data_IF_242630070687
#
_entry.id   IF_242630070687
#
_cell.length_a   1.000
_cell.length_b   1.000
_cell.length_c   1.000
_cell.angle_alpha   90.00
_cell.angle_beta   90.00
_cell.angle_gamma   90.00
#
_symmetry.space_group_name_H-M   'P 1'
#
loop_
_entity.id
_entity.type
_entity.pdbx_description
1 polymer ?
#
# COMPACT_ATOMS: atom_id res chain seq x y z
N UNK A 1 19.45 11.71 -4.02
CA UNK A 1 18.31 11.70 -3.26
C UNK A 1 17.34 10.10 -3.64
N UNK A 2 17.42 9.19 -3.17
CA UNK A 2 16.66 8.09 -3.45
C UNK A 2 14.81 8.20 -3.22
N UNK A 3 14.21 7.27 -4.19
CA UNK A 3 13.19 7.25 -3.94
C UNK A 3 12.48 6.82 -2.21
N UNK A 4 13.25 6.17 -1.92
CA UNK A 4 13.57 5.72 -0.60
C UNK A 4 13.43 6.89 1.01
N UNK A 5 14.83 7.46 -0.12
CA UNK A 5 14.94 9.16 0.81
C UNK A 5 14.01 10.05 1.29
N UNK A 6 13.63 9.99 -0.20
CA UNK A 6 12.55 11.03 -0.49
C UNK A 6 10.91 10.77 0.61
N UNK A 7 10.62 9.45 0.27
CA UNK A 7 9.66 8.80 0.85
C UNK A 7 9.96 8.90 2.43
N UNK A 8 10.76 9.02 3.10
CA UNK A 8 10.95 8.96 4.51
C UNK A 8 10.78 11.03 4.87
N UNK A 9 11.55 11.70 3.72
CA UNK A 9 11.33 13.00 4.29
C UNK A 9 9.78 13.58 4.14
N UNK A 10 9.36 13.10 2.99
CA UNK A 10 7.48 13.16 3.29
C UNK A 10 6.66 13.12 4.74
N UNK A 11 7.61 11.52 4.85
CA UNK A 11 7.00 11.09 5.88
C UNK A 11 7.29 11.50 7.25
N UNK A 12 8.54 12.14 7.36
CA UNK A 12 8.95 13.10 8.60
C UNK A 12 8.03 14.85 8.66
N UNK A 13 8.13 14.95 7.19
CA UNK A 13 7.22 16.42 6.95
C UNK A 13 5.77 16.51 7.34
N UNK A 14 5.21 14.88 7.34
CA UNK A 14 3.77 14.90 8.00
C UNK A 14 3.31 14.48 9.10
N UNK A 15 4.16 14.14 9.89
CA UNK A 15 4.77 13.98 11.38
C UNK A 15 4.75 15.49 12.15
N UNK A 16 5.56 16.31 11.27
CA UNK A 16 5.85 17.40 12.01
C UNK A 16 4.36 18.27 11.89
N UNK A 17 3.62 18.25 10.56
CA UNK A 17 2.64 19.30 10.69
C UNK A 17 1.51 18.43 11.87
N UNK A 18 1.34 17.01 11.92
CA UNK A 18 0.27 16.02 12.62
C UNK A 18 1.04 16.82 14.09
N UNK A 19 2.60 17.32 14.12
CA UNK A 19 3.11 17.55 15.72
C UNK A 19 1.98 18.82 15.80
N UNK A 20 2.71 19.78 15.20
CA UNK A 20 1.82 20.99 14.90
C UNK A 20 0.46 21.19 15.49
N UNK A 21 -0.32 20.63 14.37
CA UNK A 21 -2.11 20.07 14.61
C UNK A 21 -2.18 20.18 15.88
N UNK A 22 -2.06 18.94 16.46
CA UNK A 22 -2.37 18.24 18.08
C UNK A 22 -1.53 19.07 18.97
N UNK A 23 -1.04 20.07 18.75
CA UNK A 23 0.06 20.64 19.64
C UNK A 23 0.62 19.51 21.02
N UNK A 24 1.03 18.53 20.16
CA UNK A 24 1.98 17.29 20.92
C UNK A 24 3.05 17.06 20.28
N UNK A 25 4.28 17.98 20.94
CA UNK A 25 5.95 18.00 20.18
C UNK A 25 6.31 16.66 20.49
N UNK A 26 5.77 15.59 21.11
CA UNK A 26 6.30 14.10 21.69
C UNK A 26 6.18 13.36 20.53
N UNK A 27 5.11 13.31 19.82
CA UNK A 27 4.38 12.68 18.68
C UNK A 27 5.77 12.04 17.86
N UNK A 28 5.92 10.65 18.04
CA UNK A 28 7.17 10.46 17.44
C UNK A 28 6.72 8.46 17.20
N UNK A 29 6.99 8.56 15.97
CA UNK A 29 7.21 7.16 15.38
C UNK A 29 7.49 6.08 16.72
N UNK A 30 6.97 4.66 17.22
CA UNK A 30 7.82 3.86 17.88
C UNK A 30 8.46 3.10 16.56
N UNK A 31 9.19 2.05 17.53
CA UNK A 31 9.96 1.24 16.78
C UNK A 31 9.54 0.10 15.82
N UNK A 32 8.16 -0.18 16.42
CA UNK A 32 7.80 -0.95 15.26
C UNK A 32 7.19 0.35 14.07
N UNK A 33 6.76 1.29 14.11
CA UNK A 33 6.08 2.03 13.26
C UNK A 33 7.76 2.11 12.67
N UNK A 34 8.48 2.58 13.02
CA UNK A 34 10.12 3.14 12.52
C UNK A 34 10.20 1.59 11.65
N UNK A 35 10.39 0.32 11.72
CA UNK A 35 10.29 -0.83 11.03
C UNK A 35 9.79 -0.68 9.62
N UNK A 36 8.58 -0.71 10.03
CA UNK A 36 7.31 -0.21 8.32
C UNK A 36 7.83 0.50 7.71
N UNK A 37 7.72 1.82 8.20
CA UNK A 37 8.57 3.02 7.03
C UNK A 37 10.02 2.02 6.88
N UNK A 38 11.21 1.60 7.08
CA UNK A 38 12.15 1.47 6.51
C UNK A 38 12.00 0.63 5.75
N UNK A 39 10.87 -0.39 5.77
CA UNK A 39 10.63 -1.56 4.98
C UNK A 39 9.85 -1.07 3.70
N UNK A 40 9.19 0.38 4.04
CA UNK A 40 8.39 0.97 2.75
C UNK A 40 9.49 1.83 1.66
N UNK A 41 10.45 2.66 2.85
CA UNK A 41 11.63 2.71 1.84
C UNK A 41 12.73 2.18 1.03
N UNK A 42 12.70 1.09 1.71
CA UNK A 42 13.60 0.02 0.84
C UNK A 42 12.93 -0.44 -0.34
N UNK A 43 11.61 -0.86 -0.20
CA UNK A 43 10.66 -1.46 -0.88
C UNK A 43 10.63 0.24 -2.55
N UNK A 44 10.39 1.15 -2.07
CA UNK A 44 10.71 2.19 -3.26
C UNK A 44 11.82 2.06 -3.72
N UNK A 45 12.92 1.99 -3.35
CA UNK A 45 14.16 2.25 -3.83
C UNK A 45 14.19 0.84 -4.71
N UNK A 46 13.68 -0.60 -4.16
CA UNK A 46 13.62 -1.72 -5.28
C UNK A 46 12.59 -1.79 -6.33
N UNK A 47 11.75 -0.63 -6.25
CA UNK A 47 10.79 -0.68 -7.46
C UNK A 47 11.32 0.30 -8.48
N UNK A 48 11.93 1.39 -7.59
CA UNK A 48 12.57 2.50 -9.18
C UNK A 48 13.54 1.99 -9.75
N UNK A 49 14.55 1.20 -8.84
CA UNK A 49 15.72 0.44 -9.61
C UNK A 49 15.01 -0.62 -10.43
N UNK A 50 13.73 -1.57 -10.29
CA UNK A 50 13.47 -2.23 -11.50
C UNK A 50 12.87 -1.70 -12.40
N UNK A 51 11.90 -0.10 -12.61
CA UNK A 51 11.49 0.17 -13.41
C UNK A 51 12.74 1.22 -14.23
N UNK A 52 13.47 1.27 -13.89
CA UNK A 52 14.83 1.94 -14.43
C UNK A 52 15.20 0.96 -15.20
N UNK A 53 15.56 -0.44 -15.14
CA UNK A 53 16.06 -1.39 -15.86
C UNK A 53 15.02 -1.96 -16.47
N UNK A 54 13.80 -1.89 -16.54
CA UNK A 54 12.31 -2.36 -17.23
C UNK A 54 12.12 -1.09 -18.78
N UNK A 55 12.75 0.15 -18.48
CA UNK A 55 12.98 0.98 -19.17
C UNK A 55 14.02 1.08 -20.26
N UNK A 56 15.20 0.69 -19.59
CA UNK A 56 16.68 0.34 -20.37
C UNK A 56 16.62 -0.77 -20.95
N UNK A 57 15.98 -1.72 -20.87
CA UNK A 57 15.89 -2.56 -21.74
C UNK A 57 14.69 -2.56 -23.10
N UNK A 58 13.58 -1.91 -22.84
CA UNK A 58 12.82 -1.70 -23.95
C UNK A 58 13.15 -0.55 -24.18
N UNK A 59 14.30 0.29 -24.29
CA UNK A 59 14.92 0.97 -25.07
C UNK A 59 16.12 0.55 -25.71
N UNK A 60 15.80 -0.56 -25.86
CA UNK A 60 17.15 -1.73 -26.12
C UNK A 60 18.56 -1.47 -25.89
N UNK A 61 18.84 -0.48 -24.80
CA UNK A 61 20.20 -0.28 -24.81
C UNK A 61 20.88 -1.26 -24.08
N UNK A 62 20.43 -2.41 -24.05
CA UNK A 62 21.18 -3.61 -23.42
C UNK A 62 21.54 -4.80 -25.13
N UNK A 63 20.92 -4.53 -25.75
CA UNK A 63 20.94 -5.40 -26.83
C UNK A 63 20.13 -6.49 -26.94
N UNK A 64 18.81 -6.19 -26.97
CA UNK A 64 17.62 -7.44 -27.24
C UNK A 64 17.47 -8.37 -26.62
N UNK A 65 17.90 -8.81 -25.25
CA UNK A 65 17.97 -9.76 -24.29
C UNK A 65 16.58 -9.93 -23.53
N UNK A 66 15.90 -10.15 -24.60
CA UNK A 66 14.02 -10.27 -24.01
C UNK A 66 14.18 -11.17 -23.69
N UNK A 67 15.15 -12.58 -22.99
CA UNK A 67 14.70 -13.27 -21.39
C UNK A 67 14.92 -12.31 -20.15
N UNK A 68 15.91 -11.07 -19.85
CA UNK A 68 16.08 -10.59 -19.00
C UNK A 68 14.91 -9.66 -18.38
N UNK A 69 14.00 -8.50 -19.41
CA UNK A 69 12.50 -8.18 -19.39
C UNK A 69 12.01 -9.06 -18.98
N UNK A 70 11.49 -9.80 -19.31
CA UNK A 70 10.54 -10.79 -18.45
C UNK A 70 10.88 -11.40 -16.85
N UNK A 71 12.06 -11.43 -16.69
CA UNK A 71 12.47 -11.39 -15.43
C UNK A 71 12.30 -10.25 -14.47
N UNK A 72 12.68 -9.18 -14.84
CA UNK A 72 12.34 -7.60 -13.99
C UNK A 72 10.98 -7.81 -13.97
N UNK A 73 10.11 -7.67 -14.99
CA UNK A 73 8.92 -7.54 -14.79
C UNK A 73 8.05 -8.73 -14.01
N UNK A 74 8.48 -10.12 -13.38
CA UNK A 74 8.33 -10.94 -12.68
C UNK A 74 8.33 -10.16 -11.03
N UNK A 75 9.72 -10.03 -11.25
CA UNK A 75 10.06 -9.09 -9.87
C UNK A 75 9.39 -8.06 -9.36
N UNK A 76 9.23 -7.02 -10.43
CA UNK A 76 8.12 -5.96 -9.91
C UNK A 76 6.68 -6.48 -9.68
N UNK A 77 5.70 -7.24 -10.14
CA UNK A 77 4.88 -7.69 -10.06
C UNK A 77 5.38 -8.57 -8.47
N UNK A 78 6.35 -9.12 -7.77
CA UNK A 78 6.43 -10.03 -6.64
C UNK A 78 6.67 -8.45 -5.51
N UNK A 79 7.21 -7.61 -5.87
CA UNK A 79 7.06 -6.43 -4.91
C UNK A 79 5.85 -6.13 -5.17
N UNK A 80 5.23 -5.48 -5.85
CA UNK A 80 3.37 -5.47 -5.78
C UNK A 80 2.72 -6.40 -4.93
N UNK A 81 3.01 -7.86 -4.87
CA UNK A 81 2.36 -8.91 -3.77
C UNK A 81 3.07 -8.82 -2.53
N UNK A 82 4.05 -8.57 -2.41
CA UNK A 82 4.99 -8.66 -0.86
C UNK A 82 4.60 -7.34 -0.52
N UNK A 83 4.20 -6.27 -1.39
CA UNK A 83 4.03 -4.74 -0.59
C UNK A 83 2.18 -4.83 0.09
N UNK A 84 1.18 -5.67 -0.65
CA UNK A 84 0.01 -5.82 -0.49
C UNK A 84 0.07 -7.20 0.22
N UNK A 85 0.73 -7.87 0.38
CA UNK A 85 0.95 -8.79 1.77
C UNK A 85 0.89 -7.97 2.90
N UNK A 86 2.41 -7.17 3.22
CA UNK A 86 2.98 -6.19 4.23
C UNK A 86 1.69 -5.28 4.66
N UNK A 87 1.06 -4.40 3.64
CA UNK A 87 -0.43 -3.50 4.36
C UNK A 87 -1.13 -4.30 5.00
N UNK A 88 -1.22 -5.81 5.30
CA UNK A 88 -2.33 -6.38 5.96
C UNK A 88 -1.85 -6.48 7.24
N UNK A 89 -0.71 -6.50 7.58
CA UNK A 89 -0.20 -6.14 8.95
C UNK A 89 -0.20 -4.88 9.77
N UNK A 90 -0.31 -3.82 8.95
CA UNK A 90 -0.43 -2.37 9.59
C UNK A 90 -1.85 -2.27 10.26
N UNK A 91 -2.64 -2.90 10.02
CA UNK A 91 -3.96 -3.17 10.78
C UNK A 91 -4.38 -1.50 10.64
N UNK A 92 -4.39 -1.05 9.58
CA UNK A 92 -5.02 0.51 9.46
C UNK A 92 -6.73 0.01 8.84
N UNK A 93 -7.66 0.52 9.95
CA UNK A 93 -8.80 0.26 10.10
C UNK A 93 -9.11 0.60 8.87
N UNK A 94 -9.26 1.52 8.50
CA UNK A 94 -9.05 3.07 7.21
C UNK A 94 -9.24 1.86 6.15
N UNK A 95 -7.65 1.33 5.64
CA UNK A 95 -7.48 -0.04 4.91
C UNK A 95 -7.87 -0.81 4.92
N UNK A 96 -8.48 -1.51 5.82
CA UNK A 96 -9.34 -2.58 5.58
C UNK A 96 -10.31 -3.22 4.80
N UNK A 97 -10.20 -4.11 3.92
CA UNK A 97 -11.22 -4.35 3.02
C UNK A 97 -12.49 -4.65 3.96
N UNK A 98 -13.52 -3.77 2.94
CA UNK A 98 -15.26 -3.82 3.64
C UNK A 98 -15.11 -5.47 3.83
N UNK A 99 -15.62 -6.12 4.19
CA UNK A 99 -16.03 -7.48 4.34
C UNK A 99 -16.57 -8.13 3.28
N UNK A 100 -17.25 -7.35 2.52
CA UNK A 100 -17.90 -7.10 1.40
C UNK A 100 -18.29 -6.19 0.34
N UNK A 101 -17.86 -5.61 -0.42
CA UNK A 101 -18.17 -4.25 -0.99
C UNK A 101 -19.74 -4.47 -1.83
N UNK A 102 -19.82 -5.54 -2.66
CA UNK A 102 -20.43 -6.11 -3.56
C UNK A 102 -21.85 -6.54 -2.16
N UNK A 103 -21.69 -7.46 -1.38
CA UNK A 103 -22.72 -7.75 -0.21
C UNK A 103 -23.38 -6.85 0.58
N UNK A 104 -22.90 -5.71 0.39
CA UNK A 104 -22.97 -4.56 1.26
C UNK A 104 -24.11 -3.90 0.25
N UNK A 105 -23.48 -3.77 -1.06
CA UNK A 105 -23.72 -2.97 -2.54
C UNK A 105 -25.55 -3.53 -2.73
N UNK A 106 -25.43 -4.74 -2.83
CA UNK A 106 -26.26 -5.97 -3.40
C UNK A 106 -27.50 -6.16 -2.61
N UNK A 107 -26.93 -6.31 -1.19
CA UNK A 107 -27.86 -6.85 0.33
C UNK A 107 -28.93 -5.57 0.54
N UNK A 108 -28.41 -4.64 0.08
CA UNK A 108 -29.54 -3.31 -0.05
C UNK A 108 -30.53 -2.62 -0.85
N UNK A 109 -30.00 -3.13 -1.71
CA UNK A 109 -30.55 -3.19 -3.49
C UNK A 109 -31.81 -3.58 -3.70
N UNK A 110 -31.65 -4.74 -3.32
CA UNK A 110 -32.51 -6.32 -3.45
C UNK A 110 -33.32 -6.34 -2.62
N UNK A 111 -33.97 -5.52 -1.15
CA UNK A 111 -34.90 -5.72 -0.28
C UNK A 111 -35.36 -4.74 0.07
N UNK A 112 -34.84 -3.09 0.10
CA UNK A 112 -35.05 -2.09 0.84
C UNK A 112 -36.83 -2.13 1.06
N UNK A 113 -37.61 -2.30 0.07
CA UNK A 113 -39.35 -2.61 0.22
C UNK A 113 -39.68 -3.51 0.71
N UNK A 114 -38.88 -4.42 1.76
CA UNK A 114 -39.54 -6.03 2.13
C UNK A 114 -38.93 -6.04 3.67
N UNK A 115 -39.90 -5.44 4.30
CA UNK A 115 -40.22 -5.68 5.73
C UNK A 115 -40.06 -6.94 6.23
N UNK A 116 -39.08 -8.04 6.61
CA UNK A 116 -39.13 -9.40 6.90
C UNK A 116 -39.66 -9.35 8.38
N UNK A 117 -40.90 -8.81 8.49
CA UNK A 117 -41.83 -8.99 9.79
C UNK A 117 -41.15 -10.24 11.35
N UNK A 118 -40.65 -9.38 12.14
CA UNK A 118 -39.77 -10.25 13.08
C UNK A 118 -41.05 -10.99 13.89
N UNK A 119 -41.37 -12.25 13.72
CA UNK A 119 -41.75 -13.13 14.94
C UNK A 119 -40.62 -13.74 15.91
N UNK A 120 -40.99 -12.64 16.76
CA UNK A 120 -40.70 -13.12 17.84
C UNK A 120 -41.61 -14.26 18.39
N UNK A 121 -40.59 -15.77 19.27
CA UNK A 121 -41.47 -16.38 19.75
C UNK A 121 -40.88 -16.22 20.94
N UNK A 122 -41.96 -16.29 22.40
CA UNK A 122 -41.46 -16.18 23.59
C UNK A 122 -41.26 -17.34 24.25
#
# INVERSE_FOLDING_TARGET
MTVGELLRAQLDEAMARERDQLGQPALEWDEREQQHIDAACRAADAVELLDQRIEAEQAGEHGGNGPLIVKYLAERRLQDDKVSEHLKYLHIEQFTPLKNPHRVAGGHARWADVQRGHRGTA
#
